data_IF_441137323177
#
_entry.id   IF_441137323177
#
_cell.length_a   1.000
_cell.length_b   1.000
_cell.length_c   1.000
_cell.angle_alpha   90.00
_cell.angle_beta   90.00
_cell.angle_gamma   90.00
#
_symmetry.space_group_name_H-M   'P 1'
#
loop_
_entity.id
_entity.type
_entity.pdbx_description
1 polymer ?
#
# COMPACT_ATOMS: atom_id res chain seq x y z
N UNK A 1 5.25 11.94 -0.84
CA UNK A 1 4.65 12.00 -2.55
C UNK A 1 4.85 10.83 -2.96
N UNK A 2 3.37 10.46 -3.44
CA UNK A 2 3.29 9.20 -4.77
C UNK A 2 3.73 9.69 -5.95
N UNK A 3 4.36 8.38 -6.26
CA UNK A 3 4.99 9.00 -7.73
C UNK A 3 3.75 8.59 -9.13
N UNK A 4 3.68 7.36 -8.70
CA UNK A 4 1.99 7.15 -9.37
C UNK A 4 0.88 7.03 -8.66
N UNK A 5 -0.18 6.95 -9.55
CA UNK A 5 -1.84 6.07 -8.87
C UNK A 5 -2.08 5.79 -9.68
N UNK A 6 -1.86 3.80 -9.27
CA UNK A 6 -2.86 3.11 -10.21
C UNK A 6 -2.08 2.81 -11.55
N UNK A 7 -2.17 3.97 -12.52
CA UNK A 7 -1.71 3.73 -13.84
C UNK A 7 -0.42 4.88 -13.89
N UNK A 8 -0.20 4.87 -15.08
CA UNK A 8 0.92 5.55 -15.73
C UNK A 8 0.94 6.57 -15.87
N UNK A 9 1.66 7.53 -15.33
CA UNK A 9 2.09 8.77 -14.76
C UNK A 9 3.06 9.88 -15.51
N UNK A 10 3.43 10.67 -15.67
CA UNK A 10 4.82 11.71 -16.20
C UNK A 10 5.95 10.99 -15.23
N UNK A 11 5.42 10.21 -14.43
CA UNK A 11 7.02 10.35 -13.47
C UNK A 11 7.03 8.62 -13.44
N UNK A 12 6.29 7.49 -13.48
CA UNK A 12 6.41 6.15 -12.70
C UNK A 12 5.07 5.69 -13.52
N UNK A 13 5.64 4.25 -13.65
CA UNK A 13 4.50 3.30 -13.73
C UNK A 13 3.67 3.24 -12.77
N UNK A 14 2.49 2.74 -13.08
CA UNK A 14 1.39 2.66 -11.76
C UNK A 14 0.90 0.84 -11.81
N UNK A 15 1.07 0.38 -10.57
CA UNK A 15 0.36 -1.24 -10.18
C UNK A 15 -0.15 -1.68 -11.13
N UNK A 16 -1.12 -0.99 -11.51
CA UNK A 16 -2.11 -1.99 -12.73
C UNK A 16 -1.30 -1.76 -14.24
N UNK A 17 -0.57 -0.92 -14.62
CA UNK A 17 0.00 -1.33 -16.16
C UNK A 17 0.27 -2.71 -16.37
N UNK A 18 0.43 -2.86 -17.41
CA UNK A 18 0.43 -4.26 -17.82
C UNK A 18 2.09 -4.25 -18.30
N UNK A 19 2.70 -2.84 -18.70
CA UNK A 19 3.98 -2.91 -19.32
C UNK A 19 4.46 -1.71 -18.01
N UNK A 20 5.58 -1.86 -17.52
CA UNK A 20 6.67 -1.23 -16.24
C UNK A 20 7.61 -1.22 -17.07
N UNK A 21 7.92 0.08 -17.83
CA UNK A 21 9.35 0.52 -18.27
C UNK A 21 10.01 1.22 -17.30
N UNK A 22 9.85 1.36 -16.15
CA UNK A 22 10.48 1.79 -14.83
C UNK A 22 9.93 3.55 -14.70
N UNK A 23 10.82 4.30 -14.30
CA UNK A 23 10.95 5.96 -14.11
C UNK A 23 10.98 6.38 -15.19
N UNK A 24 10.59 7.41 -15.66
CA UNK A 24 11.02 8.37 -16.58
C UNK A 24 12.08 9.24 -16.40
N UNK A 25 12.21 9.79 -17.05
CA UNK A 25 13.54 10.71 -17.33
C UNK A 25 12.86 12.05 -16.39
N UNK A 26 12.12 12.83 -16.94
CA UNK A 26 11.09 13.12 -16.18
C UNK A 26 11.33 12.94 -14.19
N UNK A 27 11.16 11.39 -13.91
CA UNK A 27 10.64 11.00 -13.01
C UNK A 27 11.82 11.15 -12.33
N UNK A 28 13.14 10.78 -12.95
CA UNK A 28 14.52 10.81 -12.35
C UNK A 28 14.78 11.90 -11.49
N UNK A 29 14.21 13.01 -12.02
CA UNK A 29 14.56 14.53 -11.72
C UNK A 29 13.72 15.01 -10.72
N UNK A 30 12.16 14.55 -10.38
CA UNK A 30 11.40 14.91 -9.55
C UNK A 30 12.18 13.83 -8.40
N UNK A 31 12.45 12.63 -8.32
CA UNK A 31 13.28 11.85 -7.37
C UNK A 31 14.35 12.63 -6.85
N UNK A 32 15.11 13.22 -7.66
CA UNK A 32 16.58 14.11 -7.19
C UNK A 32 15.79 14.99 -6.38
N UNK A 33 14.89 16.20 -6.67
CA UNK A 33 13.86 17.08 -6.14
C UNK A 33 13.36 17.09 -4.97
N UNK A 34 12.80 15.80 -4.61
CA UNK A 34 12.34 15.60 -3.56
C UNK A 34 13.53 14.80 -2.34
N UNK A 35 14.58 14.38 -2.89
CA UNK A 35 15.40 14.14 -2.26
C UNK A 35 16.08 15.65 -1.24
N UNK A 36 16.48 16.79 -2.44
CA UNK A 36 16.95 17.78 -2.14
C UNK A 36 16.25 18.71 -1.29
N UNK A 37 14.46 18.54 -1.30
CA UNK A 37 14.03 19.24 -0.05
C UNK A 37 13.59 18.79 1.16
N UNK A 38 13.89 17.04 0.92
CA UNK A 38 13.75 16.21 2.13
C UNK A 38 12.22 15.38 2.27
N UNK A 39 11.73 15.60 0.86
CA UNK A 39 10.17 15.13 0.84
C UNK A 39 10.42 13.47 1.10
N UNK A 40 9.35 12.60 1.47
CA UNK A 40 9.26 11.33 1.75
C UNK A 40 8.30 10.73 0.20
N UNK A 41 9.52 9.71 -0.28
CA UNK A 41 8.63 9.06 -1.40
C UNK A 41 7.93 8.04 -1.19
N UNK A 42 6.91 7.64 -1.64
CA UNK A 42 6.02 6.73 -1.55
C UNK A 42 5.42 5.90 -2.68
N UNK A 43 5.80 4.50 -2.76
CA UNK A 43 5.34 3.58 -3.90
C UNK A 43 4.79 2.69 -3.41
N UNK A 44 3.57 3.14 -3.01
CA UNK A 44 2.44 2.22 -2.58
C UNK A 44 1.63 2.23 -3.96
N UNK A 45 1.65 2.67 -4.69
CA UNK A 45 1.01 2.50 -5.99
C UNK A 45 1.65 2.38 -6.93
N UNK A 46 2.93 2.54 -6.74
CA UNK A 46 4.20 2.46 -8.29
C UNK A 46 4.38 0.63 -8.51
N UNK A 47 4.27 0.27 -10.01
CA UNK A 47 5.35 -1.02 -10.29
C UNK A 47 5.84 -1.56 -9.73
N UNK A 48 6.30 -2.68 -9.68
CA UNK A 48 7.24 -3.54 -9.38
C UNK A 48 8.79 -2.98 -9.76
N UNK A 49 9.20 -3.01 -11.19
CA UNK A 49 10.38 -2.26 -11.46
C UNK A 49 10.74 -0.73 -11.33
N UNK A 50 9.82 -0.09 -11.34
CA UNK A 50 9.61 1.46 -11.13
C UNK A 50 9.88 1.96 -9.67
N UNK A 51 9.26 0.66 -9.06
CA UNK A 51 9.78 0.91 -7.27
C UNK A 51 11.04 0.96 -6.91
N UNK A 52 11.73 -0.45 -7.89
CA UNK A 52 13.07 -0.86 -7.57
C UNK A 52 14.11 0.17 -8.43
N UNK A 53 13.54 0.98 -9.62
CA UNK A 53 14.33 1.88 -9.64
C UNK A 53 14.37 3.24 -8.83
N UNK A 54 13.39 3.57 -8.16
CA UNK A 54 12.69 4.52 -7.07
C UNK A 54 14.01 4.53 -5.51
N UNK A 55 14.33 3.17 -5.43
CA UNK A 55 14.89 3.00 -4.76
C UNK A 55 16.50 3.02 -4.89
N UNK A 56 16.87 2.72 -6.06
CA UNK A 56 18.05 2.94 -6.79
C UNK A 56 18.47 4.30 -6.81
N UNK A 57 17.56 5.14 -7.42
CA UNK A 57 17.84 6.28 -7.86
C UNK A 57 17.70 7.21 -5.94
N UNK A 58 17.11 6.85 -5.41
CA UNK A 58 16.63 7.74 -3.99
C UNK A 58 18.34 7.89 -3.14
N UNK A 59 18.65 8.86 -2.69
CA UNK A 59 19.30 9.08 -1.84
C UNK A 59 18.93 8.94 0.26
N UNK A 60 17.46 8.90 -0.02
CA UNK A 60 17.12 8.44 1.48
C UNK A 60 16.15 7.31 1.34
N UNK A 61 15.99 7.00 1.98
CA UNK A 61 14.94 6.24 2.52
C UNK A 61 13.48 6.58 1.66
N UNK A 62 13.24 5.37 1.26
CA UNK A 62 11.93 5.04 0.46
C UNK A 62 10.78 4.66 1.40
N UNK A 63 9.18 4.79 0.83
CA UNK A 63 8.31 4.11 2.16
C UNK A 63 6.95 3.36 1.28
N UNK A 64 6.52 2.15 1.58
CA UNK A 64 5.44 1.89 0.98
C UNK A 64 4.23 2.20 2.61
N UNK A 65 3.61 2.91 2.21
CA UNK A 65 2.86 3.86 3.17
C UNK A 65 1.75 2.91 3.50
N UNK A 66 0.89 1.92 2.53
CA UNK A 66 -0.11 1.38 2.61
C UNK A 66 -0.12 0.10 1.45
N UNK A 67 0.18 -0.85 1.63
CA UNK A 67 0.54 -2.40 0.90
C UNK A 67 0.72 -3.54 2.24
N UNK A 68 0.04 -4.69 1.45
CA UNK A 68 0.59 -5.48 2.44
C UNK A 68 1.62 -6.78 1.35
N UNK A 69 2.30 -7.46 2.08
CA UNK A 69 2.71 -8.82 1.54
C UNK A 69 2.09 -9.47 0.16
N UNK A 70 2.44 -9.88 -0.77
CA UNK A 70 1.97 -10.69 -2.03
C UNK A 70 1.83 -11.72 -1.43
N UNK A 71 3.06 -12.45 -0.95
CA UNK A 71 2.98 -13.64 -0.31
C UNK A 71 1.97 -14.53 0.43
N UNK A 72 1.40 -13.37 1.07
CA UNK A 72 0.24 -13.27 2.01
C UNK A 72 -1.00 -13.26 1.19
N UNK A 73 -1.14 -12.42 0.46
CA UNK A 73 -2.57 -12.23 -0.51
C UNK A 73 -1.74 -11.78 -2.08
N UNK A 74 -1.58 -12.44 -2.57
CA UNK A 74 -1.35 -11.93 -4.28
C UNK A 74 -2.37 -10.79 -4.74
N UNK A 75 -1.92 -9.71 -4.82
CA UNK A 75 -2.93 -8.66 -6.01
C UNK A 75 -2.08 -7.61 -6.06
N UNK A 76 -2.30 -7.11 -7.16
CA UNK A 76 -1.67 -5.98 -8.09
C UNK A 76 -1.27 -4.70 -7.08
N UNK A 77 -1.76 -5.14 -6.25
CA UNK A 77 -1.55 -3.67 -5.19
C UNK A 77 -0.21 -4.37 -3.83
N UNK A 78 -0.51 -5.09 -3.54
CA UNK A 78 0.36 -5.60 -2.43
C UNK A 78 1.72 -6.03 -3.09
N UNK A 79 2.86 -5.99 -2.52
CA UNK A 79 4.19 -6.13 -2.76
C UNK A 79 5.07 -7.37 -2.72
N UNK A 80 5.87 -7.41 -3.57
CA UNK A 80 6.56 -8.96 -3.25
C UNK A 80 7.41 -8.62 -1.91
N UNK A 81 7.78 -9.88 -1.48
CA UNK A 81 8.92 -9.90 -0.53
C UNK A 81 10.44 -9.46 -0.67
N UNK A 82 10.59 -9.48 -2.26
CA UNK A 82 11.94 -8.83 -2.38
C UNK A 82 12.17 -7.41 -2.59
N UNK A 83 11.02 -6.70 -2.80
CA UNK A 83 10.94 -5.28 -3.01
C UNK A 83 10.49 -4.73 -1.57
N UNK A 84 9.72 -5.39 -0.19
CA UNK A 84 9.56 -5.16 0.86
C UNK A 84 11.29 -5.31 1.30
N UNK A 85 11.79 -6.18 1.20
CA UNK A 85 13.43 -6.03 1.35
C UNK A 85 14.02 -5.40 1.28
N UNK A 86 14.29 -5.00 0.24
CA UNK A 86 14.70 -3.64 -0.77
C UNK A 86 14.23 -2.73 0.09
N UNK A 87 13.22 -2.25 0.44
CA UNK A 87 12.86 -1.27 0.77
C UNK A 87 13.08 -1.01 2.38
N UNK A 88 13.39 -2.12 3.50
CA UNK A 88 13.45 -2.24 4.96
C UNK A 88 14.88 -2.20 5.04
N UNK A 89 15.68 -3.19 3.84
CA UNK A 89 17.58 -2.91 4.01
C UNK A 89 17.76 -1.64 3.86
N UNK A 90 17.22 -0.51 3.10
CA UNK A 90 17.34 0.84 2.76
C UNK A 90 17.04 1.45 3.92
N UNK A 91 16.25 0.96 4.70
CA UNK A 91 15.88 1.93 5.78
C UNK A 91 14.82 2.57 5.74
N UNK A 92 13.89 1.78 4.75
CA UNK A 92 12.76 2.63 5.07
C UNK A 92 11.58 1.27 5.36
N UNK A 93 10.28 1.76 5.22
CA UNK A 93 9.60 1.10 5.97
C UNK A 93 8.09 0.39 5.04
N UNK A 94 7.60 -0.36 5.51
CA UNK A 94 6.09 -0.81 5.34
C UNK A 94 4.89 -0.17 5.88
N UNK A 95 3.82 0.35 5.87
CA UNK A 95 2.96 0.61 6.56
C UNK A 95 1.88 -0.52 5.49
N UNK A 96 1.12 -1.67 6.76
CA UNK A 96 0.30 -2.37 6.64
C UNK A 96 -1.41 -2.23 6.05
N UNK A 97 -1.85 -1.92 5.24
CA UNK A 97 -2.91 -1.53 4.57
C UNK A 97 -4.35 -2.75 5.51
N UNK A 98 -5.12 -1.71 5.40
CA UNK A 98 -6.88 -2.68 6.01
C UNK A 98 -7.86 -2.51 4.83
N UNK A 99 -7.45 -1.84 3.95
CA UNK A 99 -8.67 -1.49 2.64
C UNK A 99 -8.70 -2.90 2.09
N UNK A 100 -10.17 -3.53 2.09
CA UNK A 100 -10.31 -4.72 1.73
C UNK A 100 -9.79 -5.70 0.50
N UNK A 101 -9.04 -5.17 -0.58
CA UNK A 101 -8.77 -5.15 -2.05
C UNK A 101 -7.40 -6.02 -1.35
N UNK A 102 -6.51 -5.65 -0.45
CA UNK A 102 -5.32 -5.76 0.12
C UNK A 102 -4.91 -6.96 0.70
N UNK A 103 -6.72 -7.40 1.37
CA UNK A 103 -6.50 -8.24 2.24
C UNK A 103 -7.06 -9.95 1.69
N UNK A 104 -6.68 -10.71 2.49
CA UNK A 104 -7.03 -12.40 1.85
C UNK A 104 -8.28 -12.88 1.97
N UNK A 105 -9.24 -12.21 3.02
CA UNK A 105 -10.35 -12.48 2.84
C UNK A 105 -11.09 -11.25 2.97
N UNK A 106 -10.81 -10.20 2.15
CA UNK A 106 -11.36 -8.73 1.97
C UNK A 106 -11.78 -8.38 3.19
N UNK A 107 -13.53 -8.12 3.24
CA UNK A 107 -14.08 -7.38 4.20
C UNK A 107 -14.46 -8.39 5.41
N UNK A 108 -14.60 -9.41 5.14
CA UNK A 108 -14.41 -10.56 6.39
C UNK A 108 -13.11 -10.80 6.65
N UNK A 109 -11.69 -10.56 6.60
CA UNK A 109 -10.42 -10.41 7.15
C UNK A 109 -10.64 -10.49 8.57
N UNK A 110 -10.52 -11.13 9.28
CA UNK A 110 -10.08 -11.21 11.45
C UNK A 110 -9.12 -10.73 11.38
N UNK A 111 -9.12 -10.37 12.74
CA UNK A 111 -8.05 -9.08 13.69
C UNK A 111 -6.85 -10.10 14.03
N UNK A 112 -7.42 -11.54 13.80
CA UNK A 112 -6.43 -12.81 14.17
C UNK A 112 -5.57 -13.13 12.66
N UNK A 113 -5.98 -13.15 11.68
CA UNK A 113 -5.51 -13.16 10.23
C UNK A 113 -4.33 -11.61 9.92
N UNK A 114 -4.79 -10.80 10.23
CA UNK A 114 -4.34 -9.50 9.74
C UNK A 114 -2.76 -9.37 11.07
N UNK A 115 -3.16 -9.44 12.02
CA UNK A 115 -2.21 -9.52 13.19
C UNK A 115 -1.09 -10.91 12.81
N UNK A 116 -1.24 -11.59 12.53
CA UNK A 116 -0.62 -13.04 12.06
C UNK A 116 0.11 -12.78 10.56
N UNK A 117 -0.39 -11.83 9.38
CA UNK A 117 0.13 -11.18 8.45
C UNK A 117 1.66 -10.74 9.43
N UNK A 118 0.92 -9.84 9.98
CA UNK A 118 2.21 -8.78 10.61
C UNK A 118 3.34 -8.93 11.42
N UNK A 119 3.01 -10.31 12.32
CA UNK A 119 3.95 -11.41 12.74
C UNK A 119 4.65 -11.75 11.95
N UNK A 120 4.16 -12.60 10.95
CA UNK A 120 5.22 -13.01 10.21
C UNK A 120 5.77 -11.76 9.44
N UNK A 121 5.61 -10.67 8.73
CA UNK A 121 6.39 -9.62 8.70
C UNK A 121 7.79 -9.31 9.18
N UNK A 122 7.37 -9.15 10.88
CA UNK A 122 8.38 -8.76 11.91
C UNK A 122 9.38 -9.63 11.42
N UNK A 123 9.28 -11.19 11.68
CA UNK A 123 10.21 -12.06 11.24
C UNK A 123 10.89 -12.31 10.03
N UNK A 124 10.40 -11.55 8.87
CA UNK A 124 10.91 -11.22 7.65
C UNK A 124 11.84 -10.09 7.23
N UNK A 125 11.27 -8.84 8.02
CA UNK A 125 11.85 -7.56 7.96
C UNK A 125 11.73 -6.35 9.08
N UNK A 126 12.20 -7.14 10.25
CA UNK A 126 12.47 -6.86 11.38
C UNK A 126 10.97 -5.68 11.95
N UNK A 127 10.76 -5.64 13.18
CA UNK A 127 9.40 -4.98 14.26
C UNK A 127 10.11 -2.98 13.57
N UNK A 128 11.07 -2.97 13.59
CA UNK A 128 11.60 -1.34 13.40
C UNK A 128 11.04 -0.90 12.14
N UNK A 129 10.78 -1.46 11.21
CA UNK A 129 10.30 -1.24 9.43
C UNK A 129 9.00 -1.09 9.24
N UNK A 130 8.55 -1.23 10.67
CA UNK A 130 6.83 -1.71 9.82
C UNK A 130 5.58 -1.04 10.73
N UNK A 131 4.65 -0.54 9.78
CA UNK A 131 4.03 0.28 10.54
C UNK A 131 2.04 0.02 10.05
N UNK A 132 1.63 0.90 10.32
CA UNK A 132 0.18 0.66 10.04
C UNK A 132 -0.58 1.70 9.18
N UNK A 133 -0.74 1.52 7.99
CA UNK A 133 -1.36 2.37 6.76
C UNK A 133 -2.74 2.30 5.98
N UNK A 134 -3.64 2.21 7.39
CA UNK A 134 -4.76 1.86 6.67
C UNK A 134 -5.65 2.08 5.69
N UNK A 135 -4.95 3.24 4.87
CA UNK A 135 -5.96 3.98 3.86
C UNK A 135 -7.68 3.21 3.80
N UNK A 136 -7.66 3.89 5.28
CA UNK A 136 -9.60 4.10 5.49
C UNK A 136 -9.96 5.47 4.82
N UNK A 137 -11.65 5.19 4.16
CA UNK A 137 -12.61 5.68 3.39
C UNK A 137 -13.48 5.78 4.42
N UNK A 138 -13.26 6.82 5.18
CA UNK A 138 -13.85 6.87 6.50
C UNK A 138 -14.53 7.71 5.62
N UNK A 139 -16.49 7.62 6.11
CA UNK A 139 -17.19 8.29 5.90
C UNK A 139 -17.49 8.95 4.24
N UNK A 140 -16.63 8.09 3.21
CA UNK A 140 -16.73 8.99 1.59
C UNK A 140 -18.22 7.92 0.94
N UNK A 141 -18.91 9.23 0.66
CA UNK A 141 -19.80 8.60 -0.40
C UNK A 141 -19.88 7.83 -1.29
N UNK A 142 -20.73 7.07 -2.02
CA UNK A 142 -20.12 6.01 -3.32
C UNK A 142 -19.96 7.27 -4.81
N UNK A 143 -20.62 8.13 -4.68
CA UNK A 143 -20.33 9.24 -5.77
C UNK A 143 -18.54 9.73 -5.82
N UNK A 144 -17.97 9.51 -4.71
CA UNK A 144 -16.31 9.63 -4.60
C UNK A 144 -15.51 8.68 -5.52
N UNK A 145 -16.42 7.84 -5.46
CA UNK A 145 -15.75 6.46 -6.06
C UNK A 145 -15.92 6.73 -7.54
N UNK A 146 -17.61 7.05 -7.92
CA UNK A 146 -17.81 7.15 -9.26
C UNK A 146 -16.87 7.86 -9.87
N UNK A 147 -16.54 9.55 -9.35
CA UNK A 147 -15.61 10.71 -9.50
C UNK A 147 -14.62 9.89 -9.98
N UNK A 148 -13.56 9.57 -8.77
CA UNK A 148 -12.50 9.03 -8.86
C UNK A 148 -12.18 7.57 -10.51
N UNK A 149 -13.23 7.39 -10.29
CA UNK A 149 -13.04 5.98 -11.64
C UNK A 149 -13.29 6.89 -13.00
N UNK A 150 -13.91 8.00 -13.15
CA UNK A 150 -14.51 8.50 -14.02
C UNK A 150 -13.33 9.65 -14.99
N UNK A 151 -13.28 8.39 -16.20
CA UNK A 151 -12.06 9.04 -17.00
C UNK A 151 -10.99 9.18 -16.32
N UNK A 152 -10.56 8.55 -15.44
CA UNK A 152 -9.28 7.83 -14.81
C UNK A 152 -8.46 6.81 -15.25
N UNK A 153 -9.28 5.71 -15.07
CA UNK A 153 -8.57 4.84 -15.38
C UNK A 153 -9.58 3.31 -16.11
N UNK A 154 -9.29 2.32 -16.92
CA UNK A 154 -9.51 1.65 -17.64
C UNK A 154 -10.82 1.38 -17.64
N UNK A 155 -12.00 1.20 -18.38
CA UNK A 155 -13.04 0.38 -17.82
C UNK A 155 -13.20 -1.02 -17.87
N UNK A 156 -12.25 -1.57 -18.39
CA UNK A 156 -11.92 -2.70 -18.79
C UNK A 156 -11.54 -3.50 -17.57
N UNK A 157 -10.54 -3.05 -16.83
CA UNK A 157 -9.95 -3.60 -16.10
C UNK A 157 -11.46 -3.37 -14.41
N UNK A 158 -11.23 -4.67 -14.20
CA UNK A 158 -12.15 -4.12 -12.61
C UNK A 158 -11.55 -4.06 -11.45
N UNK A 159 -11.93 -2.72 -10.76
CA UNK A 159 -10.69 -2.68 -9.48
C UNK A 159 -11.11 -3.08 -8.29
N UNK A 160 -12.34 -3.45 -8.00
CA UNK A 160 -13.55 -3.78 -7.22
C UNK A 160 -14.59 -2.92 -6.86
N UNK A 161 -14.41 -1.76 -6.46
CA UNK A 161 -15.26 -0.73 -6.46
C UNK A 161 -15.26 0.16 -7.56
N UNK A 162 -16.41 0.99 -7.68
CA UNK A 162 -16.93 1.95 -8.61
C UNK A 162 -17.21 0.64 -9.77
N UNK A 163 -17.87 -0.56 -9.96
CA UNK A 163 -18.11 -1.66 -10.50
C UNK A 163 -19.57 -1.64 -11.19
N UNK A 164 -19.78 -2.43 -11.84
CA UNK A 164 -21.22 -2.51 -11.52
C UNK A 164 -21.67 -3.38 -10.77
N UNK A 165 -20.89 -4.24 -10.26
CA UNK A 165 -21.37 -4.86 -8.91
C UNK A 165 -21.16 -3.92 -7.11
N UNK A 166 -20.96 -3.07 -7.61
CA UNK A 166 -19.80 -2.62 -6.28
C UNK A 166 -19.87 -1.16 -6.86
N UNK A 167 -20.98 -0.13 -6.90
CA UNK A 167 -20.75 1.25 -7.12
C UNK A 167 -19.88 2.16 -5.50
N UNK A 168 -19.53 1.91 -4.73
CA UNK A 168 -18.84 2.05 -3.68
C UNK A 168 -17.81 1.63 -3.19
N UNK A 169 -16.88 2.15 -2.11
CA UNK A 169 -16.09 1.58 -1.19
C UNK A 169 -16.68 -0.05 -0.69
N UNK A 170 -15.40 -0.68 -0.60
CA UNK A 170 -15.73 -2.24 0.24
C UNK A 170 -15.95 -2.05 1.43
N UNK A 171 -16.97 -2.78 1.89
CA UNK A 171 -17.13 -2.65 3.81
C UNK A 171 -15.52 -2.73 4.22
N UNK A 172 -15.71 -2.33 5.34
CA UNK A 172 -14.73 -2.14 6.02
C UNK A 172 -14.37 -3.59 6.66
N UNK A 173 -13.38 -4.26 7.05
CA UNK A 173 -13.37 -5.32 8.12
C UNK A 173 -14.09 -4.98 9.32
N UNK A 174 -15.18 -5.61 10.22
CA UNK A 174 -15.82 -5.48 11.55
C UNK A 174 -15.00 -5.14 12.74
N UNK A 175 -14.04 -4.99 12.52
CA UNK A 175 -13.11 -4.89 13.53
C UNK A 175 -12.49 -3.20 13.24
N UNK A 176 -12.49 -3.09 12.09
CA UNK A 176 -11.89 -1.34 12.14
C UNK A 176 -12.73 -0.56 10.85
N UNK A 177 -13.58 -0.50 11.07
CA UNK A 177 -14.22 1.14 10.40
C UNK A 177 -14.78 2.10 10.26
N UNK A 178 -13.54 2.83 11.72
CA UNK A 178 -13.36 4.30 11.33
C UNK A 178 -11.99 4.26 12.43
N UNK A 179 -11.56 5.34 12.36
CA UNK A 179 -10.03 5.81 12.94
C UNK A 179 -10.39 5.42 14.20
N UNK A 180 -11.24 5.38 15.14
CA UNK A 180 -11.17 5.33 16.52
C UNK A 180 -11.06 3.88 16.79
N UNK A 181 -11.05 2.62 15.81
CA UNK A 181 -10.67 1.31 16.17
C UNK A 181 -9.62 1.13 16.00
N UNK A 182 -8.91 1.71 15.66
CA UNK A 182 -7.29 1.82 16.09
C UNK A 182 -6.08 0.83 17.11
N UNK A 183 -7.38 1.34 18.51
CA UNK A 183 -6.77 0.08 19.62
C UNK A 183 -6.80 -1.15 19.42
N UNK A 184 -8.24 -2.01 18.84
CA UNK A 184 -8.25 -3.17 18.11
C UNK A 184 -6.75 -3.65 18.13
N UNK A 185 -5.84 -3.05 17.02
CA UNK A 185 -4.69 -3.20 16.17
C UNK A 185 -3.77 -3.69 17.33
N UNK A 186 -3.70 -2.86 18.16
CA UNK A 186 -2.62 -2.93 19.51
C UNK A 186 -3.29 -4.61 20.17
N UNK A 187 -4.56 -4.72 20.36
CA UNK A 187 -5.23 -5.98 20.86
C UNK A 187 -4.55 -6.96 20.16
N UNK A 188 -4.79 -7.20 18.75
CA UNK A 188 -4.72 -7.96 17.68
C UNK A 188 -2.87 -8.58 17.87
N UNK A 189 -2.08 -7.19 17.88
CA UNK A 189 -0.60 -7.82 18.18
C UNK A 189 0.00 -8.13 19.14
N UNK A 190 -0.63 -7.71 20.54
CA UNK A 190 -0.76 -8.48 21.73
C UNK A 190 -0.77 -9.84 21.79
N UNK A 191 -2.26 -10.60 21.17
CA UNK A 191 -1.97 -11.92 20.89
C UNK A 191 -1.56 -12.28 19.78
N UNK A 192 -0.34 -12.06 19.08
CA UNK A 192 0.11 -12.42 18.67
C UNK A 192 1.80 -12.65 18.79
N UNK A 193 1.73 -11.57 19.74
CA UNK A 193 2.95 -12.16 21.22
C UNK A 193 3.91 -10.70 20.73
N UNK A 194 3.18 -9.34 20.38
CA UNK A 194 3.87 -8.17 20.60
C UNK A 194 4.03 -7.74 21.34
N UNK A 195 4.88 -7.04 22.24
CA UNK A 195 4.76 -6.81 23.33
C UNK A 195 5.04 -4.98 23.73
N UNK A 196 4.42 -3.92 24.60
CA UNK A 196 4.82 -2.81 24.21
C UNK A 196 5.91 -1.82 24.08
N UNK A 197 6.46 -2.58 23.86
CA UNK A 197 7.55 -1.49 23.20
C UNK A 197 8.22 -1.70 21.70
N UNK A 198 7.35 -2.95 21.16
CA UNK A 198 7.29 -3.16 19.54
C UNK A 198 5.84 -2.45 19.36
#
# INVERSE_FOLDING_TARGET
MQLSYNNQSLIATGCYEINDPGITRFGKQVIKEMNRIGMVIDISHTSENSSFEAIKLSKRPIVISHANPDWWYPSKRNKSDSLIKEVTSSGGMIGFSIYPHHLKDGSNCTLESFSAMIAKSADRYGVDNLGIGSDICQNQPDNVVEWMRNGTWSKEIDYGEGSKNNSGFPNQPGWYRKTSDFPNILEGLKNVGFNNEE
#
